data_IF_281560371080
#
_entry.id   IF_281560371080
#
_cell.length_a   1.000
_cell.length_b   1.000
_cell.length_c   1.000
_cell.angle_alpha   90.00
_cell.angle_beta   90.00
_cell.angle_gamma   90.00
#
_symmetry.space_group_name_H-M   'P 1'
#
loop_
_entity.id
_entity.type
_entity.pdbx_description
1 polymer ?
#
# COMPACT_ATOMS: atom_id res chain seq x y z
N UNK A 1 7.58 26.62 25.74
CA UNK A 1 8.70 25.10 25.08
C UNK A 1 7.95 24.84 23.62
N UNK A 2 9.16 24.81 22.50
CA UNK A 2 8.76 24.27 21.19
C UNK A 2 9.39 22.95 21.26
N UNK A 3 7.82 22.24 21.11
CA UNK A 3 8.34 20.69 21.12
C UNK A 3 9.12 20.33 19.53
N UNK A 4 10.27 20.09 19.29
CA UNK A 4 10.70 19.22 18.21
C UNK A 4 10.37 19.06 17.55
N UNK A 5 10.55 19.45 16.27
CA UNK A 5 9.94 19.04 14.99
C UNK A 5 10.20 18.00 14.19
N UNK A 6 9.73 16.77 15.14
CA UNK A 6 9.87 15.46 14.57
C UNK A 6 9.77 15.67 13.52
N UNK A 7 10.64 14.82 12.38
CA UNK A 7 10.35 14.32 10.86
C UNK A 7 9.05 14.77 10.87
N UNK A 8 8.40 15.54 9.89
CA UNK A 8 6.97 14.86 9.59
C UNK A 8 7.44 12.98 8.72
N UNK A 9 6.07 12.37 9.04
CA UNK A 9 6.00 11.32 8.22
C UNK A 9 5.75 11.79 7.15
N UNK A 10 6.29 11.22 6.12
CA UNK A 10 6.10 10.75 5.08
C UNK A 10 4.67 9.82 4.16
N UNK A 11 3.43 10.59 4.62
CA UNK A 11 2.00 10.48 4.54
C UNK A 11 2.55 9.01 2.95
N UNK A 12 3.23 9.51 1.91
CA UNK A 12 3.10 8.22 0.76
C UNK A 12 3.53 7.44 1.14
N UNK A 13 5.37 7.71 1.52
CA UNK A 13 6.02 6.07 2.10
C UNK A 13 4.87 5.22 2.78
N UNK A 14 5.00 5.83 4.14
CA UNK A 14 4.42 5.31 5.05
C UNK A 14 2.99 4.19 4.55
N UNK A 15 1.96 4.72 3.79
CA UNK A 15 0.84 4.04 2.90
C UNK A 15 1.75 2.90 2.42
N UNK A 16 2.35 3.09 1.39
CA UNK A 16 3.57 1.81 0.54
C UNK A 16 3.83 1.26 1.47
N UNK A 17 4.33 1.50 2.45
CA UNK A 17 4.99 0.29 3.58
C UNK A 17 3.34 -0.26 4.22
N UNK A 18 2.78 0.36 4.84
CA UNK A 18 1.83 -0.45 4.90
C UNK A 18 1.13 -1.43 4.23
N UNK A 19 0.92 -0.91 2.61
CA UNK A 19 0.53 -1.91 1.76
C UNK A 19 1.07 -3.04 1.37
N UNK A 20 2.62 -3.06 1.39
CA UNK A 20 3.43 -3.96 1.29
C UNK A 20 3.54 -4.78 2.76
N UNK A 21 3.15 -4.87 3.91
CA UNK A 21 3.20 -5.10 5.16
C UNK A 21 2.00 -5.85 5.29
N UNK A 22 0.71 -5.70 4.78
CA UNK A 22 -0.28 -6.26 4.64
C UNK A 22 -0.31 -7.34 3.12
N UNK A 23 0.01 -7.10 2.43
CA UNK A 23 0.27 -8.08 1.24
C UNK A 23 1.40 -8.92 1.69
N UNK A 24 2.25 -8.87 2.48
CA UNK A 24 3.67 -9.89 2.73
C UNK A 24 2.90 -10.67 4.04
N UNK A 25 1.83 -10.28 4.20
CA UNK A 25 1.48 -10.78 5.97
C UNK A 25 0.11 -12.28 5.57
N UNK A 26 -0.56 -11.03 4.02
CA UNK A 26 -1.53 -12.10 3.75
C UNK A 26 -1.54 -13.76 3.07
N UNK A 27 -0.26 -14.28 2.86
CA UNK A 27 0.25 -15.18 2.30
C UNK A 27 -0.47 -15.91 0.66
N UNK A 28 -1.67 -14.53 0.51
CA UNK A 28 -2.19 -14.93 -0.86
C UNK A 28 -2.84 -14.22 -1.12
N UNK A 29 -2.75 -13.99 -2.40
CA UNK A 29 -3.28 -12.79 -3.65
C UNK A 29 -4.52 -12.24 -2.88
N UNK A 30 -4.34 -10.56 -2.52
CA UNK A 30 -5.36 -10.03 -2.16
C UNK A 30 -5.87 -9.43 -3.46
N UNK A 31 -7.51 -8.97 -3.11
CA UNK A 31 -8.05 -8.21 -4.50
C UNK A 31 -8.17 -6.84 -3.89
N UNK A 32 -7.80 -5.76 -4.54
CA UNK A 32 -8.15 -4.62 -4.57
C UNK A 32 -9.22 -3.79 -3.51
N UNK A 33 -10.18 -4.54 -3.66
CA UNK A 33 -11.43 -4.12 -2.01
C UNK A 33 -10.97 -5.11 -0.76
N UNK A 34 -9.98 -6.35 -0.92
CA UNK A 34 -9.67 -6.55 0.64
C UNK A 34 -8.41 -5.56 1.05
N UNK A 35 -7.99 -5.12 0.12
CA UNK A 35 -6.62 -3.47 0.65
C UNK A 35 -7.47 -2.46 1.00
N UNK A 36 -8.55 -2.23 0.33
CA UNK A 36 -9.55 -0.68 0.23
C UNK A 36 -10.07 -0.94 1.64
N UNK A 37 -10.78 -2.27 2.17
CA UNK A 37 -10.73 -2.85 3.40
C UNK A 37 -10.24 -3.00 4.68
N UNK A 38 -8.94 -3.32 4.13
CA UNK A 38 -7.72 -3.53 5.36
C UNK A 38 -6.78 -2.04 5.99
N UNK A 39 -7.12 -1.17 4.82
CA UNK A 39 -6.14 0.18 5.27
C UNK A 39 -7.16 1.47 4.52
N UNK A 40 -7.20 2.26 6.33
CA UNK A 40 -7.80 3.54 6.44
C UNK A 40 -7.07 4.23 5.17
N UNK A 41 -7.33 3.55 3.73
CA UNK A 41 -6.38 5.10 3.03
C UNK A 41 -7.73 4.71 1.12
N UNK A 42 -7.35 5.87 0.95
CA UNK A 42 -8.64 5.67 -0.33
C UNK A 42 -8.18 5.32 -1.84
N UNK A 43 -9.22 4.29 -2.26
CA UNK A 43 -9.32 3.78 -3.64
C UNK A 43 -8.19 4.42 -4.40
N UNK A 44 -8.00 5.72 -4.80
CA UNK A 44 -7.15 6.17 -5.81
C UNK A 44 -5.80 6.29 -5.21
N UNK A 45 -5.55 6.81 -3.99
CA UNK A 45 -4.00 6.29 -3.45
C UNK A 45 -3.75 4.87 -3.25
N UNK A 46 -4.27 3.77 -2.95
CA UNK A 46 -4.40 2.01 -3.06
C UNK A 46 -3.93 1.73 -4.26
N UNK A 47 -4.51 2.77 -5.45
CA UNK A 47 -4.28 1.97 -6.85
C UNK A 47 -3.54 2.55 -7.63
N UNK A 48 -3.06 3.90 -6.80
CA UNK A 48 -1.53 4.55 -7.49
C UNK A 48 0.03 3.85 -6.98
N UNK A 49 -0.60 3.73 -5.31
CA UNK A 49 0.46 3.02 -4.75
C UNK A 49 0.52 1.47 -5.51
N UNK A 50 -0.13 0.90 -5.59
CA UNK A 50 -0.34 -0.94 -6.38
C UNK A 50 0.44 -0.71 -7.49
N UNK A 51 0.19 0.55 -8.52
CA UNK A 51 0.81 0.98 -9.94
C UNK A 51 2.41 0.54 -9.61
N UNK A 52 2.64 1.92 -8.80
CA UNK A 52 3.76 2.40 -8.14
C UNK A 52 4.78 1.12 -8.25
N UNK A 53 4.22 0.12 -6.82
CA UNK A 53 5.23 -1.15 -6.09
C UNK A 53 5.21 -2.18 -7.63
N UNK A 54 4.29 -2.28 -8.00
CA UNK A 54 4.10 -3.22 -9.40
C UNK A 54 5.01 -2.57 -10.48
N UNK A 55 5.44 -1.47 -10.71
CA UNK A 55 6.04 -0.86 -11.80
C UNK A 55 7.85 -0.94 -11.32
N UNK A 56 7.50 -0.90 -10.56
CA UNK A 56 9.43 -1.55 -9.51
C UNK A 56 9.32 -2.66 -9.25
N UNK A 57 8.92 -3.79 -8.98
CA UNK A 57 8.93 -4.92 -9.01
C UNK A 57 8.67 -5.42 -8.09
N UNK A 58 8.17 -4.73 -6.73
CA UNK A 58 8.48 -5.21 -5.82
C UNK A 58 6.38 -5.68 -5.58
N UNK A 59 5.62 -6.03 -6.58
CA UNK A 59 4.43 -6.39 -6.32
C UNK A 59 4.46 -7.35 -7.90
N UNK A 60 3.63 -8.13 -8.04
CA UNK A 60 2.92 -8.94 -8.67
C UNK A 60 1.87 -9.13 -8.81
N UNK A 61 0.50 -9.03 -10.24
CA UNK A 61 -0.76 -8.74 -10.38
C UNK A 61 -0.70 -9.91 -10.97
N UNK A 62 -1.52 -10.90 -10.59
CA UNK A 62 -2.04 -12.04 -11.18
C UNK A 62 -3.51 -12.15 -12.41
N UNK A 63 -2.62 -11.56 -13.79
CA UNK A 63 -3.86 -11.19 -14.65
C UNK A 63 -4.96 -12.43 -14.70
N UNK A 64 -4.97 -13.44 -14.29
CA UNK A 64 -5.96 -14.17 -14.19
C UNK A 64 -6.95 -13.49 -13.41
N UNK A 65 -6.84 -13.63 -12.32
CA UNK A 65 -7.91 -13.30 -11.27
C UNK A 65 -7.81 -11.76 -10.75
N UNK A 66 -6.84 -10.98 -11.52
CA UNK A 66 -7.21 -9.71 -11.06
C UNK A 66 -6.91 -8.96 -9.63
N UNK A 67 -6.14 -10.40 -9.32
CA UNK A 67 -5.41 -9.86 -7.71
C UNK A 67 -3.88 -9.08 -7.59
#
# INVERSE_FOLDING_TARGET
MKAKRGTAIIQSLDRGLKLLEVIGRSGTPLALNDLISALDIDRSSIFRLLLTLENRGYLERDDATRR
#
